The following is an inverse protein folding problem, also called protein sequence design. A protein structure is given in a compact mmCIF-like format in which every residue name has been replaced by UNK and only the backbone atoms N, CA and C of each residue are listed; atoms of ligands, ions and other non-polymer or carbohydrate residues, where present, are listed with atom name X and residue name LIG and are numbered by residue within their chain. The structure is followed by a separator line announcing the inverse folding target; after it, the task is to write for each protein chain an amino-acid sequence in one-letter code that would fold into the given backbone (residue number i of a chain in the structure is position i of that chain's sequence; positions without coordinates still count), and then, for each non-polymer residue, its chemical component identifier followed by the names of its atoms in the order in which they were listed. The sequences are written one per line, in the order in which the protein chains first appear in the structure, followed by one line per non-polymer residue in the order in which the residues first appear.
data_IF_500371160346
#
_entry.id   IF_500371160346
#
_cell.length_a   1.000
_cell.length_b   1.000
_cell.length_c   1.000
_cell.angle_alpha   90.00
_cell.angle_beta   90.00
_cell.angle_gamma   90.00
#
_symmetry.space_group_name_H-M   'P 1'
#
loop_
_entity.id
_entity.type
_entity.pdbx_description
1 polymer ?
#
# COMPACT_ATOMS: atom_id res chain seq x y z
N UNK A 1 38.45 1.61 37.43
CA UNK A 1 37.61 0.75 36.29
C UNK A 1 36.23 0.34 36.58
N UNK A 2 36.07 0.76 37.55
CA UNK A 2 34.68 0.73 38.22
C UNK A 2 33.08 1.52 37.51
N UNK A 3 34.01 2.72 37.38
CA UNK A 3 32.62 3.75 36.85
C UNK A 3 31.91 3.77 34.93
N UNK A 4 33.43 2.85 34.43
CA UNK A 4 32.89 2.38 32.72
C UNK A 4 31.30 1.45 33.00
N UNK A 5 31.79 0.59 34.10
CA UNK A 5 30.65 -0.25 34.24
C UNK A 5 29.18 0.17 34.19
N UNK A 6 29.32 1.58 35.30
CA UNK A 6 28.01 1.98 35.51
C UNK A 6 27.78 2.86 34.43
N UNK A 7 28.50 3.49 33.95
CA UNK A 7 27.79 4.16 32.38
C UNK A 7 27.07 3.20 31.58
N UNK A 8 27.85 2.48 31.29
CA UNK A 8 26.91 0.96 30.83
C UNK A 8 26.02 1.06 30.67
N UNK A 9 25.57 0.60 32.28
CA UNK A 9 24.08 0.28 32.72
C UNK A 9 23.03 0.86 32.71
N UNK A 10 23.49 2.74 32.89
CA UNK A 10 22.50 3.28 32.77
C UNK A 10 22.26 4.09 31.26
N UNK A 11 22.92 4.08 30.12
CA UNK A 11 22.63 4.48 29.30
C UNK A 11 21.89 2.93 28.73
N UNK A 12 22.20 1.45 28.87
CA UNK A 12 20.78 0.62 28.89
C UNK A 12 19.65 0.75 29.14
N UNK A 13 19.44 0.59 30.67
CA UNK A 13 18.40 1.84 31.40
C UNK A 13 17.68 2.80 30.53
N UNK A 14 18.32 3.87 29.86
CA UNK A 14 17.66 5.10 29.11
C UNK A 14 17.29 4.28 27.95
N UNK A 15 18.21 3.34 27.12
CA UNK A 15 17.77 3.19 25.71
C UNK A 15 16.32 2.20 26.01
N UNK A 16 16.41 1.15 27.31
CA UNK A 16 15.46 0.41 27.55
C UNK A 16 13.56 1.56 28.20
N UNK A 17 14.09 2.44 28.53
CA UNK A 17 12.84 3.27 28.83
C UNK A 17 12.35 4.21 27.68
N UNK A 18 13.38 4.68 26.96
CA UNK A 18 13.19 5.15 25.77
C UNK A 18 12.19 3.94 24.60
N UNK A 19 12.84 2.77 24.59
CA UNK A 19 12.01 1.60 23.60
C UNK A 19 10.50 1.29 24.71
N UNK A 20 10.71 1.19 25.99
CA UNK A 20 9.37 1.27 26.40
C UNK A 20 8.38 2.49 26.32
N UNK A 21 8.92 3.28 26.31
CA UNK A 21 8.21 4.23 26.40
C UNK A 21 7.79 4.74 24.95
N UNK A 22 8.51 4.31 23.91
CA UNK A 22 7.83 4.30 22.29
C UNK A 22 7.00 3.11 22.15
N UNK A 23 7.34 1.93 22.95
CA UNK A 23 6.16 0.78 23.06
C UNK A 23 4.95 1.38 23.42
N UNK A 24 4.87 1.74 24.66
CA UNK A 24 3.78 2.56 26.10
C UNK A 24 3.08 3.84 25.03
N UNK A 25 3.93 4.70 24.44
CA UNK A 25 3.38 5.49 23.36
C UNK A 25 2.77 4.82 21.94
N UNK A 26 2.13 3.98 22.26
CA UNK A 26 1.00 3.56 21.05
C UNK A 26 0.00 4.76 20.38
N UNK A 27 0.50 5.97 20.42
CA UNK A 27 0.33 6.85 19.93
C UNK A 27 0.25 6.64 18.23
N UNK A 28 -0.84 6.09 17.85
CA UNK A 28 -1.21 6.05 16.04
C UNK A 28 -0.67 7.58 15.70
N UNK A 29 -0.20 7.63 14.83
CA UNK A 29 0.47 8.64 14.37
C UNK A 29 -1.09 9.23 13.77
N UNK A 30 -1.75 10.76 14.02
CA UNK A 30 -2.96 11.33 13.03
C UNK A 30 -2.37 11.02 12.00
N UNK A 31 -3.26 11.07 10.87
CA UNK A 31 -3.24 10.84 9.63
C UNK A 31 -2.84 11.94 8.76
N UNK A 32 -2.67 13.14 9.53
CA UNK A 32 -1.71 14.32 9.71
C UNK A 32 -0.31 14.21 9.72
N UNK A 33 0.22 13.01 9.15
CA UNK A 33 1.83 12.79 9.18
C UNK A 33 2.20 11.63 8.05
N UNK A 34 3.22 12.04 7.49
CA UNK A 34 3.72 11.57 6.40
C UNK A 34 3.50 9.75 6.38
N UNK A 35 4.14 9.53 7.54
CA UNK A 35 4.72 7.93 8.10
C UNK A 35 2.51 7.57 8.17
N UNK A 36 1.70 8.47 8.62
CA UNK A 36 0.24 7.83 8.40
C UNK A 36 0.07 7.35 6.34
N UNK A 37 0.18 8.60 6.16
CA UNK A 37 0.08 8.09 4.72
C UNK A 37 0.79 7.32 4.07
N UNK A 38 1.75 7.00 4.05
CA UNK A 38 2.72 6.12 3.61
C UNK A 38 1.85 4.40 3.99
N UNK A 39 1.59 4.57 5.30
CA UNK A 39 0.80 3.29 6.03
C UNK A 39 -0.28 3.14 4.86
N UNK A 40 -0.98 4.06 4.41
CA UNK A 40 -2.38 4.08 3.47
C UNK A 40 -1.60 3.51 2.35
N UNK A 41 -0.69 4.43 1.99
CA UNK A 41 -0.01 3.80 0.60
C UNK A 41 0.27 2.27 0.23
N UNK A 42 0.72 1.34 1.47
CA UNK A 42 0.96 0.44 1.38
C UNK A 42 -0.11 -0.58 1.64
N UNK A 43 -1.19 -0.06 2.47
CA UNK A 43 -2.52 -0.67 2.32
C UNK A 43 -3.08 -0.46 0.50
N UNK A 44 -3.43 0.31 -0.06
CA UNK A 44 -3.69 0.38 -0.99
C UNK A 44 -2.73 -0.38 -2.29
N UNK A 45 -0.97 -0.28 -2.22
CA UNK A 45 -0.51 -1.34 -2.73
C UNK A 45 -0.77 -2.99 -2.60
N UNK A 46 -1.24 -3.20 -1.41
CA UNK A 46 -1.58 -4.50 -1.34
C UNK A 46 -2.71 -5.11 -1.99
N UNK A 47 -3.85 -4.05 -1.98
CA UNK A 47 -4.59 -3.78 -2.46
C UNK A 47 -4.77 -4.26 -4.22
N UNK A 48 -4.12 -3.36 -4.72
CA UNK A 48 -3.95 -3.33 -6.03
C UNK A 48 -3.08 -4.91 -5.99
N UNK A 49 -2.42 -5.00 -5.06
CA UNK A 49 -1.58 -6.61 -5.58
C UNK A 49 -2.63 -8.04 -5.51
N UNK A 50 -3.57 -7.75 -4.84
CA UNK A 50 -4.67 -8.35 -4.63
C UNK A 50 -5.77 -8.69 -5.75
N UNK A 51 -5.90 -7.60 -6.53
CA UNK A 51 -6.75 -6.80 -7.73
C UNK A 51 -5.94 -7.76 -8.96
N UNK A 52 -4.75 -7.13 -8.76
CA UNK A 52 -3.72 -7.81 -10.27
C UNK A 52 -3.79 -9.56 -10.06
N UNK A 53 -3.64 -10.17 -8.60
CA UNK A 53 -4.20 -11.66 -8.74
C UNK A 53 -5.10 -11.70 -9.68
N UNK A 54 -6.61 -11.38 -8.58
CA UNK A 54 -7.50 -11.71 -9.22
C UNK A 54 -7.63 -11.75 -10.94
N UNK A 55 -7.60 -10.64 -11.48
CA UNK A 55 -7.27 -10.28 -12.98
C UNK A 55 -6.61 -11.13 -13.72
N UNK A 56 -5.44 -11.28 -13.71
CA UNK A 56 -4.64 -12.49 -13.90
C UNK A 56 -5.36 -13.85 -13.78
N UNK A 57 -5.56 -14.46 -12.49
CA UNK A 57 -6.07 -15.72 -12.51
C UNK A 57 -7.83 -16.22 -13.19
N UNK A 58 -8.27 -14.66 -13.22
CA UNK A 58 -9.78 -14.60 -14.43
C UNK A 58 -9.43 -14.50 -15.98
N UNK A 59 -7.84 -14.37 -16.37
CA UNK A 59 -7.65 -14.64 -18.01
C UNK A 59 -7.08 -15.30 -18.12
N UNK A 60 -6.25 -16.48 -16.97
CA UNK A 60 -6.34 -17.58 -16.88
C UNK A 60 -7.06 -18.45 -17.46
N UNK A 61 -8.46 -18.44 -16.79
CA UNK A 61 -9.77 -19.20 -17.16
C UNK A 61 -10.42 -18.84 -17.80
N UNK A 62 -10.26 -17.60 -18.69
CA UNK A 62 -10.85 -17.83 -20.29
C UNK A 62 -10.48 -18.43 -20.41
N UNK A 63 -12.13 -18.62 -21.75
CA UNK A 63 -11.89 -19.93 -22.67
C UNK A 63 -10.64 -19.59 -23.83
N UNK A 64 -10.52 -20.56 -24.50
CA UNK A 64 -9.56 -20.75 -25.99
C UNK A 64 -10.21 -20.18 -27.31
N UNK A 65 -10.28 -18.59 -27.32
CA UNK A 65 -10.83 -17.72 -28.52
C UNK A 65 -11.42 -16.79 -27.59
N UNK A 66 -11.75 -16.81 -26.45
CA UNK A 66 -11.94 -15.10 -25.94
C UNK A 66 -10.97 -14.20 -25.68
N UNK A 67 -11.64 -13.32 -25.41
CA UNK A 67 -10.68 -12.03 -26.22
C UNK A 67 -10.17 -11.30 -24.68
N UNK A 68 -9.08 -11.28 -24.35
CA UNK A 68 -8.08 -11.18 -22.93
C UNK A 68 -7.99 -9.64 -23.03
N UNK A 69 -7.83 -8.99 -24.17
CA UNK A 69 -8.07 -7.34 -24.36
C UNK A 69 -8.87 -6.59 -22.56
N UNK A 70 -9.72 -6.76 -22.85
CA UNK A 70 -10.22 -6.52 -21.06
C UNK A 70 -9.66 -6.74 -19.86
N UNK A 71 -8.91 -7.59 -19.76
CA UNK A 71 -8.46 -7.69 -18.58
C UNK A 71 -6.94 -7.27 -18.64
N UNK A 72 -6.15 -7.18 -20.08
CA UNK A 72 -5.38 -6.28 -20.34
C UNK A 72 -5.02 -4.89 -20.15
N UNK A 73 -6.54 -4.43 -20.44
CA UNK A 73 -6.58 -2.58 -19.69
C UNK A 73 -6.72 -3.00 -18.39
N UNK A 74 -7.46 -3.55 -17.37
CA UNK A 74 -7.36 -3.72 -16.31
C UNK A 74 -6.01 -3.82 -16.11
N UNK A 75 -5.07 -4.67 -16.00
CA UNK A 75 -4.04 -4.58 -16.04
C UNK A 75 -2.54 -3.93 -15.54
N UNK A 76 -2.69 -3.05 -17.05
CA UNK A 76 -2.46 -1.97 -17.41
C UNK A 76 -2.48 -0.07 -16.31
N UNK A 77 -4.10 -0.15 -15.65
CA UNK A 77 -4.87 0.54 -14.96
C UNK A 77 -3.84 0.49 -13.89
N UNK A 78 -4.00 -1.08 -13.25
CA UNK A 78 -3.21 -1.38 -11.88
C UNK A 78 -1.57 -1.24 -11.94
N UNK A 79 -1.45 -1.24 -13.08
CA UNK A 79 0.15 -0.81 -13.15
C UNK A 79 0.63 0.75 -13.08
N UNK A 80 -0.27 1.19 -13.42
CA UNK A 80 -0.33 2.84 -13.43
C UNK A 80 -0.74 3.24 -11.73
N UNK A 81 -1.42 2.56 -11.32
CA UNK A 81 -1.83 2.80 -10.45
C UNK A 81 -0.65 2.59 -9.53
N UNK A 82 0.12 1.70 -9.40
CA UNK A 82 0.98 1.00 -8.87
C UNK A 82 2.77 2.20 -9.18
N UNK A 83 2.37 2.66 -10.24
CA UNK A 83 3.46 3.90 -10.72
C UNK A 83 3.10 5.10 -9.58
N UNK A 84 2.03 5.45 -9.85
CA UNK A 84 1.42 6.43 -8.53
C UNK A 84 1.75 6.37 -7.13
N UNK A 85 1.25 5.47 -6.44
CA UNK A 85 1.79 4.36 -4.95
C UNK A 85 3.42 5.09 -5.23
N UNK A 86 3.95 4.24 -6.03
CA UNK A 86 5.65 4.51 -5.89
C UNK A 86 6.52 5.66 -6.02
N UNK A 87 5.58 7.00 -6.51
CA UNK A 87 5.80 8.00 -6.60
C UNK A 87 5.60 8.84 -4.89
N UNK A 88 4.27 8.48 -4.41
CA UNK A 88 4.14 8.92 -3.36
C UNK A 88 4.66 8.13 -2.24
N UNK A 89 5.46 6.96 -2.86
CA UNK A 89 6.34 7.06 -1.59
C UNK A 89 7.30 7.79 -1.88
N UNK A 90 8.25 8.18 -2.96
CA UNK A 90 9.23 9.33 -2.96
C UNK A 90 8.99 10.19 -2.33
N UNK A 91 7.78 11.24 -2.31
CA UNK A 91 7.22 12.25 -1.98
C UNK A 91 7.81 12.67 -0.35
N UNK A 92 8.33 13.54 -0.43
CA UNK A 92 8.75 14.28 1.45
C UNK A 92 7.60 15.08 1.72
N UNK A 93 6.80 15.27 0.72
CA UNK A 93 5.43 16.42 0.85
C UNK A 93 4.21 15.52 1.90
N UNK A 94 3.54 15.70 2.85
CA UNK A 94 2.51 14.92 3.22
C UNK A 94 1.45 15.14 1.75
N UNK A 95 0.98 16.28 1.71
CA UNK A 95 0.17 17.19 0.67
C UNK A 95 0.33 15.93 -0.82
N UNK A 96 1.68 16.10 -1.30
CA UNK A 96 2.04 15.32 -2.31
C UNK A 96 1.85 13.60 -2.08
N UNK A 97 1.91 12.98 -1.33
CA UNK A 97 1.98 11.60 -0.57
C UNK A 97 0.09 11.52 -0.98
N UNK A 98 -0.64 12.54 -0.35
CA UNK A 98 -2.11 12.40 0.00
C UNK A 98 -2.72 12.72 -1.31
N UNK A 99 -2.33 13.62 -2.30
CA UNK A 99 -2.98 13.54 -3.73
C UNK A 99 -2.43 12.25 -4.42
N UNK A 100 -1.40 11.85 -4.57
CA UNK A 100 -1.19 10.83 -5.23
C UNK A 100 -1.84 9.46 -4.57
N UNK A 101 -1.83 9.03 -2.94
CA UNK A 101 -2.85 8.78 -2.94
C UNK A 101 -4.01 8.42 -3.15
N UNK A 102 -4.81 9.64 -3.61
CA UNK A 102 -6.14 9.84 -3.90
C UNK A 102 -6.85 9.17 -4.86
N UNK A 103 -5.31 9.73 -6.04
CA UNK A 103 -5.21 9.47 -8.24
C UNK A 103 -5.09 7.67 -7.54
N UNK A 104 -4.26 6.96 -6.74
CA UNK A 104 -4.68 6.00 -7.31
C UNK A 104 -5.64 4.69 -6.60
N UNK A 105 -5.87 5.86 -5.53
CA UNK A 105 -7.42 4.68 -4.97
C UNK A 105 -8.32 5.12 -5.86
N UNK A 106 -8.49 6.30 -6.94
CA UNK A 106 -9.46 5.97 -7.73
C UNK A 106 -8.98 5.65 -8.80
N UNK A 107 -8.01 5.35 -9.33
CA UNK A 107 -7.92 4.36 -10.44
C UNK A 107 -8.15 2.44 -10.30
N UNK A 108 -7.57 2.54 -8.92
CA UNK A 108 -7.91 1.11 -7.96
C UNK A 108 -9.53 1.14 -8.49
N UNK A 109 -10.04 2.10 -7.64
CA UNK A 109 -11.89 1.70 -8.00
C UNK A 109 -12.41 2.09 -9.05
N UNK A 110 -11.96 2.45 -10.18
CA UNK A 110 -12.32 2.25 -11.60
C UNK A 110 -11.82 1.06 -12.40
N UNK A 111 -10.89 0.21 -11.89
CA UNK A 111 -10.36 -0.73 -12.25
C UNK A 111 -11.14 -2.09 -11.60
N UNK A 112 -11.87 -2.05 -10.52
CA UNK A 112 -11.82 -2.76 -10.03
C UNK A 112 -13.62 -2.82 -10.45
N UNK A 113 -14.14 -1.44 -10.57
CA UNK A 113 -15.48 -1.46 -11.28
C UNK A 113 -15.16 -2.48 -12.39
N UNK A 114 -14.37 -2.53 -13.29
CA UNK A 114 -14.17 -2.56 -14.92
C UNK A 114 -14.05 -4.19 -14.63
N UNK A 115 -13.35 -5.01 -13.64
CA UNK A 115 -12.97 -6.03 -13.27
C UNK A 115 -14.38 -6.57 -12.64
N UNK A 116 -15.32 -5.80 -12.33
CA UNK A 116 -16.38 -6.58 -11.72
C UNK A 116 -17.89 -6.24 -12.54
N UNK A 117 -17.55 -5.58 -13.64
CA UNK A 117 -18.57 -5.80 -14.81
C UNK A 117 -18.43 -6.65 -15.61
N UNK A 118 -16.98 -7.31 -15.81
CA UNK A 118 -16.47 -7.94 -16.71
C UNK A 118 -16.48 -9.46 -16.16
N UNK A 119 -16.71 -9.78 -15.10
CA UNK A 119 -17.11 -11.17 -13.88
C UNK A 119 -18.38 -11.22 -13.44
N UNK A 120 -19.00 -10.08 -13.46
CA UNK A 120 -20.41 -10.21 -13.31
C UNK A 120 -21.10 -10.38 -14.74
N UNK A 121 -20.45 -10.46 -15.75
CA UNK A 121 -21.65 -10.50 -17.22
C UNK A 121 -21.74 -11.53 -17.05
N UNK A 122 -23.05 -12.33 -16.70
CA UNK A 122 -23.40 -13.68 -17.31
C UNK A 122 -22.47 -14.04 -19.02
N UNK A 123 -21.89 -15.47 -18.65
CA UNK A 123 -21.66 -15.96 -19.88
C UNK A 123 -23.13 -16.54 -20.80
N UNK A 124 -23.13 -16.01 -21.70
CA UNK A 124 -24.32 -15.84 -22.70
C UNK A 124 -23.71 -16.96 -23.82
#
# INVERSE_FOLDING_TARGET
MKTRAVVWTVIGVVVLVGVIFLVATGRRPPASSIEGALRQVEVVSGRLGELERRVADSRAGLQPGQDPSAFDAIAQQIADARGVLNEARQAEKLDAVMTKLTDARTAYSSALRQYRKLTRQPRR
#
